data_IF_050966591369
#
_entry.id   IF_050966591369
#
_cell.length_a   1.000
_cell.length_b   1.000
_cell.length_c   1.000
_cell.angle_alpha   90.00
_cell.angle_beta   90.00
_cell.angle_gamma   90.00
#
_symmetry.space_group_name_H-M   'P 1'
#
loop_
_entity.id
_entity.type
_entity.pdbx_description
1 polymer ?
#
# COMPACT_ATOMS: atom_id res chain seq x y z
N UNK A 1 -10.57 21.21 -6.51
CA UNK A 1 -10.63 20.84 -5.75
C UNK A 1 -9.88 19.26 -5.54
N UNK A 2 -8.11 19.41 -5.10
CA UNK A 2 -7.42 18.39 -6.12
C UNK A 2 -7.28 17.40 -4.54
N UNK A 3 -7.30 17.88 -3.93
CA UNK A 3 -6.80 16.93 -2.15
C UNK A 3 -8.30 16.23 -2.13
N UNK A 4 -9.40 16.66 -2.17
CA UNK A 4 -10.51 15.41 -2.40
C UNK A 4 -10.28 14.36 -2.56
N UNK A 5 -9.86 13.87 -3.55
CA UNK A 5 -9.74 12.21 -3.67
C UNK A 5 -8.79 11.32 -2.61
N UNK A 6 -7.94 11.98 -2.43
CA UNK A 6 -6.44 11.97 -1.95
C UNK A 6 -7.31 11.08 -0.27
N UNK A 7 -8.36 12.74 0.50
CA UNK A 7 -8.21 13.01 1.39
C UNK A 7 -9.78 11.28 1.49
N UNK A 8 -10.38 11.99 0.57
CA UNK A 8 -11.66 10.69 0.61
C UNK A 8 -11.30 9.25 1.10
N UNK A 9 -9.94 9.05 -0.14
CA UNK A 9 -9.18 6.84 -0.26
C UNK A 9 -8.67 6.95 1.11
N UNK A 10 -8.01 8.06 1.40
CA UNK A 10 -7.16 7.50 3.33
C UNK A 10 -8.71 7.68 4.09
N UNK A 11 -9.41 8.60 4.34
CA UNK A 11 -11.02 8.19 5.06
C UNK A 11 -11.32 6.75 4.97
N UNK A 12 -11.49 6.34 3.36
CA UNK A 12 -12.04 4.79 3.19
C UNK A 12 -11.25 3.71 4.02
N UNK A 13 -9.44 3.97 3.58
CA UNK A 13 -9.08 2.69 3.99
C UNK A 13 -9.24 2.83 5.53
N UNK A 14 -9.35 4.04 6.41
CA UNK A 14 -9.74 3.80 7.73
C UNK A 14 -11.10 3.06 8.34
N UNK A 15 -12.27 3.40 7.59
CA UNK A 15 -12.98 3.05 7.31
C UNK A 15 -13.22 1.28 7.40
N UNK A 16 -12.30 0.78 6.14
CA UNK A 16 -12.38 -0.54 6.14
C UNK A 16 -11.31 -1.11 7.33
N UNK A 17 -10.40 -0.34 7.67
CA UNK A 17 -9.87 -1.03 9.00
C UNK A 17 -10.40 -1.11 10.21
N UNK A 18 -11.42 -0.25 10.51
CA UNK A 18 -12.44 -0.21 11.76
C UNK A 18 -13.55 -1.01 11.02
N UNK A 19 -13.96 -1.53 10.28
CA UNK A 19 -14.58 -2.79 9.99
C UNK A 19 -13.72 -3.99 10.14
N UNK A 20 -12.70 -4.25 9.86
CA UNK A 20 -12.00 -4.83 10.42
C UNK A 20 -11.35 -5.38 11.55
N UNK A 21 -11.54 -4.57 12.85
CA UNK A 21 -11.57 -4.52 14.04
C UNK A 21 -12.81 -4.99 14.77
N UNK A 22 -14.07 -4.22 14.07
CA UNK A 22 -15.26 -4.66 14.49
C UNK A 22 -15.77 -6.37 14.24
N UNK A 23 -14.96 -7.19 13.26
CA UNK A 23 -15.17 -8.04 12.98
C UNK A 23 -13.89 -8.72 13.67
N UNK A 24 -12.84 -8.83 13.81
CA UNK A 24 -12.48 -9.28 15.14
C UNK A 24 -12.67 -9.17 16.30
N UNK A 25 -13.36 -8.48 16.72
CA UNK A 25 -14.27 -8.14 17.98
C UNK A 25 -15.29 -9.51 18.18
N UNK A 26 -16.28 -8.68 17.55
CA UNK A 26 -18.00 -9.12 17.21
C UNK A 26 -17.82 -11.18 17.01
N UNK A 27 -16.68 -11.43 16.09
CA UNK A 27 -16.18 -12.95 16.01
C UNK A 27 -17.58 -13.36 14.86
N UNK A 28 -18.26 -12.51 14.01
CA UNK A 28 -19.20 -13.42 13.25
C UNK A 28 -19.27 -14.70 12.72
N UNK A 29 -19.65 -15.48 12.69
CA UNK A 29 -19.50 -16.39 11.67
C UNK A 29 -18.46 -16.89 10.34
N UNK A 30 -19.12 -15.14 9.17
CA UNK A 30 -18.10 -14.83 8.73
C UNK A 30 -16.67 -14.08 8.92
N UNK A 31 -16.15 -13.95 10.15
CA UNK A 31 -15.14 -12.85 10.85
C UNK A 31 -14.20 -13.29 9.66
N UNK A 32 -13.81 -14.25 9.29
CA UNK A 32 -12.41 -14.58 8.45
C UNK A 32 -12.65 -13.82 6.90
N UNK A 33 -13.94 -13.98 6.52
CA UNK A 33 -13.83 -13.71 5.62
C UNK A 33 -14.07 -11.91 5.16
N UNK A 34 -14.67 -11.26 5.93
CA UNK A 34 -14.91 -10.06 6.73
C UNK A 34 -14.02 -9.28 6.62
N UNK A 35 -12.73 -9.81 7.36
CA UNK A 35 -11.11 -9.30 7.82
C UNK A 35 -10.48 -9.40 6.33
N UNK A 36 -10.51 -10.37 5.73
CA UNK A 36 -10.13 -10.49 4.56
C UNK A 36 -10.67 -9.60 3.65
N UNK A 37 -11.48 -9.53 3.28
CA UNK A 37 -12.09 -8.64 2.50
C UNK A 37 -11.60 -7.01 2.14
N UNK A 38 -12.13 -6.88 3.90
CA UNK A 38 -11.90 -5.42 4.11
C UNK A 38 -10.49 -4.63 4.41
N UNK A 39 -9.56 -5.63 4.71
CA UNK A 39 -8.05 -5.39 4.23
C UNK A 39 -7.80 -5.63 2.95
N UNK A 40 -8.04 -5.99 1.81
CA UNK A 40 -7.90 -5.97 0.39
C UNK A 40 -8.32 -4.48 0.23
N UNK A 41 -9.55 -4.40 0.58
CA UNK A 41 -10.61 -2.58 0.47
C UNK A 41 -9.22 -2.11 1.24
N UNK A 42 -8.90 -2.03 2.08
CA UNK A 42 -7.64 -1.18 2.42
C UNK A 42 -6.79 -1.05 1.91
N UNK A 43 -6.07 -1.85 1.35
CA UNK A 43 -4.80 -1.69 0.81
C UNK A 43 -5.77 -0.95 -0.55
N UNK A 44 -6.76 -1.29 -1.43
CA UNK A 44 -6.85 -0.90 -2.54
C UNK A 44 -7.31 0.57 -2.57
N UNK A 45 -7.80 1.17 -1.34
CA UNK A 45 -7.80 2.39 -0.91
C UNK A 45 -6.77 3.12 -0.37
N UNK A 46 -5.84 2.43 -0.01
CA UNK A 46 -4.18 3.11 0.43
C UNK A 46 -3.66 3.52 -1.25
N UNK A 47 -3.60 2.59 -2.23
CA UNK A 47 -2.96 2.50 -3.42
C UNK A 47 -3.87 3.80 -4.18
N UNK A 48 -5.04 4.29 -4.19
CA UNK A 48 -6.13 5.07 -4.51
C UNK A 48 -5.91 6.45 -3.92
N UNK A 49 -5.31 6.30 -2.80
CA UNK A 49 -4.68 7.93 -1.93
C UNK A 49 -3.37 7.85 -2.62
N UNK A 50 -2.33 6.96 -2.85
CA UNK A 50 -0.99 7.33 -2.97
C UNK A 50 -1.51 7.83 -5.07
N UNK A 51 -2.41 7.15 -5.65
CA UNK A 51 -2.18 7.82 -6.68
C UNK A 51 -2.81 9.31 -6.99
N UNK A 52 -3.34 9.23 -6.24
CA UNK A 52 -4.39 10.77 -5.56
C UNK A 52 -3.46 11.70 -5.68
N UNK A 53 -2.47 11.06 -4.49
CA UNK A 53 -1.32 12.56 -4.53
C UNK A 53 -0.18 12.49 -5.26
N UNK A 54 0.10 11.47 -6.33
CA UNK A 54 0.59 11.61 -7.69
C UNK A 54 -0.02 12.57 -8.43
N UNK A 55 -1.47 12.79 -8.83
CA UNK A 55 -2.28 13.34 -9.39
C UNK A 55 -2.13 14.69 -8.94
N UNK A 56 -1.95 15.21 -7.92
CA UNK A 56 -1.79 16.67 -6.92
C UNK A 56 -0.39 17.03 -7.27
N UNK A 57 0.72 16.21 -6.80
CA UNK A 57 1.90 16.45 -7.27
C UNK A 57 2.33 16.91 -8.94
N UNK A 58 1.77 15.96 -10.00
CA UNK A 58 1.52 16.28 -11.34
C UNK A 58 1.10 17.49 -11.86
N UNK A 59 -0.49 17.60 -11.38
CA UNK A 59 -1.05 18.81 -11.72
C UNK A 59 -0.64 20.01 -11.28
N UNK A 60 0.05 20.13 -9.95
CA UNK A 60 0.87 21.23 -9.49
C UNK A 60 2.19 21.67 -10.33
N UNK A 61 2.87 20.60 -10.94
CA UNK A 61 3.91 20.99 -11.56
C UNK A 61 3.72 20.88 -13.33
N UNK A 62 2.19 20.63 -13.12
CA UNK A 62 2.14 20.09 -15.16
C UNK A 62 2.67 19.25 -15.71
N UNK A 63 2.56 17.99 -15.26
CA UNK A 63 3.17 16.91 -15.83
C UNK A 63 2.58 16.65 -17.27
N UNK A 64 2.65 16.98 -18.17
CA UNK A 64 2.26 16.00 -19.49
C UNK A 64 1.61 14.55 -19.17
N UNK A 65 0.16 14.39 -19.37
CA UNK A 65 0.02 12.75 -18.91
C UNK A 65 -0.40 12.31 -17.77
N UNK A 66 -0.74 13.49 -17.11
CA UNK A 66 -1.18 13.63 -15.60
C UNK A 66 -2.02 12.33 -15.22
N UNK A 67 -3.28 12.41 -16.52
CA UNK A 67 -4.18 11.56 -16.03
C UNK A 67 -3.94 9.72 -16.06
N UNK A 68 -3.08 9.51 -15.41
CA UNK A 68 -2.99 7.78 -15.09
C UNK A 68 -3.11 7.45 -14.43
N UNK A 69 -3.64 6.14 -14.90
CA UNK A 69 -4.39 5.44 -13.61
C UNK A 69 -3.67 4.35 -13.17
N UNK A 70 -2.33 4.56 -12.79
CA UNK A 70 -1.15 3.91 -12.01
C UNK A 70 -0.12 4.56 -12.03
N UNK A 71 -0.08 4.71 -10.38
CA UNK A 71 1.16 5.50 -9.45
C UNK A 71 2.34 5.00 -9.99
N UNK A 72 2.67 4.22 -10.63
CA UNK A 72 3.83 3.77 -10.78
C UNK A 72 4.12 4.23 -12.73
N UNK A 73 3.55 4.58 -13.34
CA UNK A 73 3.09 5.01 -13.93
C UNK A 73 4.53 7.14 -14.50
N UNK A 74 4.01 7.08 -12.91
CA UNK A 74 4.12 8.74 -12.97
C UNK A 74 5.55 8.59 -11.44
N UNK A 75 5.56 7.25 -10.92
CA UNK A 75 6.78 7.22 -10.24
C UNK A 75 8.32 6.34 -11.25
N UNK A 76 8.48 7.07 -11.79
CA UNK A 76 8.82 6.74 -12.89
C UNK A 76 10.19 7.74 -12.88
N UNK A 77 11.32 7.64 -12.84
CA UNK A 77 12.68 8.78 -13.02
C UNK A 77 12.66 9.26 -13.59
N UNK A 78 12.60 8.56 -15.05
CA UNK A 78 11.96 9.33 -16.39
C UNK A 78 11.04 10.19 -16.28
N UNK A 79 10.30 10.46 -15.98
CA UNK A 79 8.83 11.32 -15.26
C UNK A 79 9.49 12.51 -14.80
N UNK A 80 10.52 12.04 -13.66
CA UNK A 80 11.24 13.11 -12.73
C UNK A 80 12.42 14.31 -13.73
N UNK A 81 12.98 13.31 -14.43
CA UNK A 81 14.08 13.67 -15.37
C UNK A 81 13.04 14.81 -16.43
N UNK A 82 12.28 14.66 -16.53
CA UNK A 82 11.90 15.58 -17.77
C UNK A 82 11.11 17.03 -16.83
N UNK A 83 10.46 16.42 -15.87
CA UNK A 83 9.61 17.83 -14.78
C UNK A 83 10.39 17.40 -13.26
N UNK A 84 11.41 18.16 -12.69
CA UNK A 84 12.00 17.72 -11.77
C UNK A 84 11.25 18.62 -10.71
N UNK A 85 10.85 17.46 -9.47
CA UNK A 85 9.90 18.08 -8.33
C UNK A 85 10.46 17.15 -7.14
N UNK A 86 10.45 17.74 -5.97
CA UNK A 86 11.43 17.19 -5.32
C UNK A 86 10.30 16.42 -4.19
N UNK A 87 8.64 16.31 -4.40
CA UNK A 87 8.15 15.19 -3.63
C UNK A 87 7.90 14.17 -4.50
N UNK A 88 8.04 14.27 -6.17
CA UNK A 88 7.95 12.94 -6.81
C UNK A 88 9.32 12.52 -6.78
N UNK A 89 10.59 13.09 -6.44
CA UNK A 89 11.40 12.24 -6.20
C UNK A 89 11.62 11.57 -4.96
N UNK A 90 11.25 12.08 -3.76
CA UNK A 90 10.90 11.43 -2.43
C UNK A 90 10.24 9.94 -2.47
N UNK A 91 9.23 10.24 -3.31
CA UNK A 91 8.09 8.94 -3.48
C UNK A 91 8.97 7.98 -4.00
N UNK A 92 9.60 8.76 -5.73
CA UNK A 92 10.33 7.21 -6.58
C UNK A 92 11.17 6.66 -5.05
N UNK A 93 12.10 7.58 -4.54
CA UNK A 93 12.92 6.85 -3.05
C UNK A 93 12.35 5.92 -2.50
N UNK A 94 11.72 6.52 -1.83
CA UNK A 94 10.44 5.30 -1.00
C UNK A 94 10.25 4.23 -1.81
N UNK A 95 9.37 4.34 -3.19
CA UNK A 95 9.20 3.01 -3.77
C UNK A 95 10.22 2.16 -4.36
N UNK A 96 11.55 3.06 -4.65
CA UNK A 96 12.72 2.14 -4.61
C UNK A 96 13.23 0.92 -3.64
N UNK A 97 12.85 1.27 -2.31
CA UNK A 97 13.33 0.91 -1.10
C UNK A 97 12.57 -0.36 -0.70
N UNK A 98 12.74 -1.64 -1.25
CA UNK A 98 12.14 -3.08 -0.82
C UNK A 98 11.78 -3.03 1.00
N UNK A 99 12.69 -2.25 2.17
CA UNK A 99 11.78 -2.54 3.17
C UNK A 99 10.83 -0.80 4.00
N UNK A 100 10.60 -0.21 2.76
CA UNK A 100 10.09 1.18 3.00
C UNK A 100 8.23 0.68 2.87
N UNK A 101 7.68 1.24 3.75
CA UNK A 101 6.09 0.90 3.70
C UNK A 101 5.51 1.23 2.34
N UNK A 102 5.87 2.35 1.23
CA UNK A 102 5.12 2.53 0.21
C UNK A 102 5.70 1.65 -0.78
N UNK A 103 7.13 0.62 -0.63
CA UNK A 103 7.43 -0.06 -1.88
C UNK A 103 6.37 -1.51 -1.17
N UNK A 104 6.28 -1.88 0.23
CA UNK A 104 5.44 -2.75 0.65
C UNK A 104 3.91 -2.72 0.05
N UNK A 105 3.22 -1.01 0.42
CA UNK A 105 2.25 -1.51 0.00
C UNK A 105 2.28 -1.49 -1.42
N UNK A 106 2.63 -0.82 -2.84
CA UNK A 106 2.71 -1.38 -3.75
C UNK A 106 2.62 -2.72 -4.30
N UNK A 107 3.24 -3.28 -3.85
CA UNK A 107 3.55 -4.46 -3.45
C UNK A 107 2.61 -5.50 -2.72
N UNK A 108 1.87 -5.09 -1.91
CA UNK A 108 0.34 -5.47 -1.88
C UNK A 108 -0.43 -5.40 -2.38
N UNK A 109 -0.64 -4.59 -2.87
CA UNK A 109 -1.57 -3.90 -3.67
C UNK A 109 -1.57 -4.80 -5.55
N UNK A 110 -0.12 -4.94 -5.54
CA UNK A 110 -0.23 -6.22 -6.58
C UNK A 110 -0.35 -7.40 -6.42
N UNK A 111 -0.32 -7.74 -5.41
CA UNK A 111 -0.66 -9.10 -5.27
C UNK A 111 -2.30 -9.42 -4.66
N UNK A 112 -2.92 -8.31 -4.58
CA UNK A 112 -4.53 -8.22 -5.08
C UNK A 112 -4.79 -9.28 -6.08
N UNK A 113 -4.53 -8.85 -7.20
CA UNK A 113 -4.48 -9.15 -8.78
C UNK A 113 -4.07 -10.65 -8.83
N UNK A 114 -2.82 -10.92 -7.87
CA UNK A 114 -2.33 -12.63 -8.15
C UNK A 114 -3.51 -13.57 -7.34
N UNK A 115 -3.06 -14.88 -7.98
CA UNK A 115 -3.91 -16.26 -7.59
C UNK A 115 -3.40 -16.34 -6.33
N UNK A 116 -4.38 -16.82 -4.95
CA UNK A 116 -3.44 -17.10 -3.33
C UNK A 116 -2.86 -17.73 -3.59
N UNK A 117 -1.09 -17.61 -3.37
CA UNK A 117 -0.40 -18.39 -3.72
C UNK A 117 -0.35 -19.41 -2.03
N UNK A 118 -0.87 -21.04 -2.51
CA UNK A 118 -0.48 -22.01 -2.04
C UNK A 118 0.28 -22.16 -0.81
N UNK A 119 0.39 -21.99 0.17
CA UNK A 119 1.67 -22.42 1.15
C UNK A 119 2.40 -23.18 0.57
N UNK A 120 3.79 -22.68 0.63
CA UNK A 120 4.65 -23.93 -0.03
C UNK A 120 4.96 -24.83 1.54
N UNK A 121 4.12 -26.32 0.67
CA UNK A 121 4.11 -27.50 1.90
C UNK A 121 5.72 -27.83 1.59
N UNK A 122 6.78 -28.12 2.60
CA UNK A 122 7.86 -28.53 2.12
C UNK A 122 7.53 -29.74 2.34
N UNK A 123 7.74 -30.38 0.88
CA UNK A 123 7.73 -31.96 0.88
C UNK A 123 8.59 -32.47 1.54
N UNK A 124 8.23 -33.10 2.97
CA UNK A 124 9.06 -33.46 3.95
C UNK A 124 9.13 -35.16 3.59
N UNK A 125 10.77 -35.10 3.10
CA UNK A 125 11.28 -36.60 2.43
C UNK A 125 10.78 -37.90 4.09
N UNK A 126 9.94 -38.58 3.39
CA UNK A 126 9.31 -39.44 4.44
C UNK A 126 10.60 -40.60 5.13
N UNK A 127 11.89 -40.31 4.78
CA UNK A 127 12.59 -40.74 4.81
C UNK A 127 13.98 -40.51 6.05
N UNK A 128 13.60 -38.80 5.89
CA UNK A 128 14.24 -38.07 7.34
C UNK A 128 13.27 -37.99 8.55
N UNK A 129 14.30 -38.76 9.41
CA UNK A 129 13.82 -38.47 11.00
C UNK A 129 12.78 -37.29 11.47
N UNK A 130 11.70 -37.56 11.85
CA UNK A 130 10.98 -36.78 12.75
C UNK A 130 11.61 -35.87 13.78
N UNK A 131 12.90 -35.20 13.26
CA UNK A 131 13.84 -34.46 14.55
C UNK A 131 14.30 -33.31 13.82
N UNK A 132 14.22 -33.08 12.40
CA UNK A 132 14.33 -32.06 11.61
C UNK A 132 13.44 -30.72 12.21
N UNK A 133 13.44 -30.02 12.91
CA UNK A 133 12.50 -28.96 12.86
C UNK A 133 12.24 -28.50 11.71
N UNK A 134 10.69 -28.33 11.16
CA UNK A 134 10.61 -27.40 10.39
C UNK A 134 11.28 -26.14 10.80
N UNK A 135 12.03 -25.93 9.87
CA UNK A 135 12.46 -24.23 9.88
C UNK A 135 11.63 -23.72 9.44
N UNK A 136 11.02 -22.45 10.11
CA UNK A 136 9.85 -21.86 10.70
C UNK A 136 10.36 -20.74 9.92
N UNK A 137 11.52 -20.83 8.82
CA UNK A 137 11.93 -19.47 7.93
C UNK A 137 11.26 -19.33 6.67
N UNK A 138 10.51 -18.41 6.69
CA UNK A 138 10.43 -17.84 5.17
C UNK A 138 8.59 -17.81 5.21
N UNK A 139 8.06 -18.01 5.84
CA UNK A 139 6.77 -17.31 5.87
C UNK A 139 6.37 -16.08 6.57
N UNK A 140 6.31 -15.25 5.12
CA UNK A 140 6.53 -13.48 5.93
C UNK A 140 5.42 -13.55 7.04
N UNK A 141 4.74 -13.01 7.98
CA UNK A 141 4.18 -13.43 8.81
C UNK A 141 3.13 -12.61 8.24
N UNK A 142 1.42 -12.71 8.08
CA UNK A 142 0.50 -11.97 7.17
C UNK A 142 0.38 -10.81 7.65
N UNK A 143 0.08 -9.76 7.13
CA UNK A 143 0.29 -8.15 6.65
C UNK A 143 -0.99 -7.81 7.92
N UNK A 144 -0.55 -7.79 9.22
CA UNK A 144 -1.48 -6.81 10.36
C UNK A 144 -1.86 -5.81 10.07
N UNK A 145 -2.99 -5.45 10.57
CA UNK A 145 -3.56 -4.22 10.88
C UNK A 145 -3.00 -2.92 10.91
N UNK A 146 -2.04 -3.43 12.00
CA UNK A 146 -1.46 -2.11 12.87
C UNK A 146 -0.33 -1.62 11.56
N UNK A 147 -0.04 -2.46 10.95
CA UNK A 147 1.05 -2.43 9.62
C UNK A 147 0.58 -1.52 8.45
N UNK A 148 -0.98 -1.95 8.18
CA UNK A 148 -1.72 -0.94 7.29
C UNK A 148 -2.09 0.37 7.97
N UNK A 149 -2.57 0.33 9.26
CA UNK A 149 -2.81 1.68 9.70
C UNK A 149 -1.42 2.47 9.91
N UNK A 150 -0.56 1.52 9.74
CA UNK A 150 1.03 2.44 9.81
C UNK A 150 1.04 3.39 8.51
N UNK A 151 1.09 2.26 7.54
CA UNK A 151 0.88 3.10 6.40
C UNK A 151 -0.15 4.14 5.80
N UNK A 152 -1.13 3.95 6.15
CA UNK A 152 -2.37 4.99 6.39
C UNK A 152 -1.62 6.47 6.76
N UNK A 153 -1.41 6.20 7.98
CA UNK A 153 -0.61 7.72 8.96
C UNK A 153 0.32 7.96 8.12
N UNK A 154 0.86 7.02 7.73
CA UNK A 154 2.63 7.79 6.73
C UNK A 154 2.17 8.52 5.49
N UNK A 155 0.85 7.94 4.96
CA UNK A 155 0.66 8.38 3.48
C UNK A 155 -0.19 10.15 4.14
N UNK A 156 -0.87 9.91 4.96
CA UNK A 156 -1.47 10.97 5.40
C UNK A 156 -0.34 12.66 5.74
N UNK A 157 0.35 11.88 6.79
CA UNK A 157 2.03 12.57 7.11
C UNK A 157 2.39 13.26 5.91
N UNK A 158 2.74 12.67 5.25
CA UNK A 158 3.39 12.62 3.65
C UNK A 158 2.45 13.48 2.43
N UNK A 159 0.88 13.71 2.65
CA UNK A 159 0.21 14.29 1.89
C UNK A 159 0.01 16.18 2.05
N UNK A 160 -0.15 15.84 3.59
CA UNK A 160 0.13 16.55 4.21
C UNK A 160 1.66 18.10 4.22
N UNK A 161 2.28 17.31 4.85
CA UNK A 161 3.71 18.04 4.46
C UNK A 161 4.28 18.20 3.30
N UNK A 162 3.64 18.01 1.92
CA UNK A 162 4.13 18.07 0.82
C UNK A 162 2.91 19.14 -0.16
N UNK A 163 1.67 19.16 0.61
CA UNK A 163 0.43 20.53 -0.04
C UNK A 163 1.45 21.35 1.42
N UNK A 164 2.05 21.47 2.25
CA UNK A 164 2.63 23.07 2.82
C UNK A 164 3.50 23.20 1.61
N UNK A 165 4.60 22.47 1.23
CA UNK A 165 5.20 23.08 0.32
C UNK A 165 5.10 23.70 -0.98
N UNK A 166 3.45 22.78 -1.64
CA UNK A 166 2.96 23.15 -2.88
C UNK A 166 1.88 24.48 -2.84
N UNK A 167 2.05 25.00 -1.91
CA UNK A 167 1.11 26.16 -1.19
C UNK A 167 1.37 27.75 -1.43
N UNK A 168 2.90 27.87 -0.88
CA UNK A 168 3.83 28.65 -1.06
C UNK A 168 3.85 29.41 -2.20
N UNK A 169 3.70 28.89 -3.05
CA UNK A 169 3.44 30.57 -4.81
C UNK A 169 2.21 31.15 -5.14
#
# INVERSE_FOLDING_TARGET
ERYTRTNQKIYFAGLALDACRKAETARPVNALALIQAEREAAIFHLYGALLGLCHEIAGYYRFPGADVRQAELLLDPQVLDAVPSPELSELIELAARPASWLAQLLASYQGLYLPPQEPKVAKVDPRLALIEAVSLQDEEPPLSLEQIESWRQSLKNLAMRFRETLVEW
#
